data_IF_431387647583
#
_entry.id   IF_431387647583
#
_cell.length_a   1.000
_cell.length_b   1.000
_cell.length_c   1.000
_cell.angle_alpha   90.00
_cell.angle_beta   90.00
_cell.angle_gamma   90.00
#
_symmetry.space_group_name_H-M   'P 1'
#
loop_
_entity.id
_entity.type
_entity.pdbx_description
1 polymer ?
#
# COMPACT_ATOMS: atom_id res chain seq x y z
N UNK A 1 13.23 -9.99 19.58
CA UNK A 1 12.47 -9.23 20.16
C UNK A 1 11.02 -9.40 19.70
N UNK A 2 10.59 -10.14 20.09
CA UNK A 2 9.10 -10.42 19.24
C UNK A 2 7.95 -9.39 19.40
N UNK A 3 7.71 -8.25 18.01
CA UNK A 3 7.28 -7.14 18.07
C UNK A 3 5.56 -7.53 18.70
N UNK A 4 5.25 -6.77 19.25
CA UNK A 4 3.56 -7.29 19.67
C UNK A 4 2.69 -7.17 18.22
N UNK A 5 1.98 -7.74 18.10
CA UNK A 5 1.56 -8.09 16.38
C UNK A 5 0.29 -6.97 16.67
N UNK A 6 -0.25 -5.85 17.42
CA UNK A 6 -0.78 -4.72 17.54
C UNK A 6 0.19 -3.65 17.07
N UNK A 7 1.28 -3.58 17.51
CA UNK A 7 2.15 -2.82 17.51
C UNK A 7 2.98 -2.55 15.90
N UNK A 8 2.60 -3.84 15.37
CA UNK A 8 3.52 -3.89 13.80
C UNK A 8 2.70 -4.06 12.76
N UNK A 9 1.07 -3.93 13.38
CA UNK A 9 -0.25 -3.95 12.64
C UNK A 9 -0.09 -2.27 12.41
N UNK A 10 0.16 -1.64 13.57
CA UNK A 10 0.14 0.21 13.73
C UNK A 10 0.63 0.90 12.17
N UNK A 11 2.07 0.24 12.58
CA UNK A 11 3.33 0.68 12.33
C UNK A 11 2.68 0.49 10.34
N UNK A 12 2.68 -0.76 9.84
CA UNK A 12 2.18 -0.62 8.61
C UNK A 12 1.00 0.43 8.23
N UNK A 13 -0.17 0.56 8.69
CA UNK A 13 -1.05 1.01 8.30
C UNK A 13 -0.34 2.66 8.48
N UNK A 14 0.54 3.16 9.23
CA UNK A 14 1.01 4.72 9.31
C UNK A 14 2.26 4.31 8.27
N UNK A 15 2.34 3.51 7.99
CA UNK A 15 3.64 3.35 6.57
C UNK A 15 2.90 3.47 5.39
N UNK A 16 1.61 2.78 5.51
CA UNK A 16 1.14 2.71 4.22
C UNK A 16 0.11 4.68 3.84
N UNK A 17 -0.28 5.08 5.30
CA UNK A 17 -1.29 6.31 5.32
C UNK A 17 0.39 7.08 4.87
N UNK A 18 1.26 7.53 4.96
CA UNK A 18 2.36 8.12 5.55
C UNK A 18 2.90 8.01 3.44
N UNK A 19 3.19 7.06 3.01
CA UNK A 19 3.33 6.84 1.46
C UNK A 19 1.96 7.35 0.69
N UNK A 20 0.38 7.30 1.30
CA UNK A 20 -0.30 8.06 0.30
C UNK A 20 -0.23 9.14 0.45
N UNK A 21 0.08 9.65 1.82
CA UNK A 21 0.41 11.29 1.75
C UNK A 21 1.37 12.04 0.77
N UNK A 22 2.39 11.22 0.32
CA UNK A 22 3.55 11.27 -0.65
C UNK A 22 3.04 11.14 -2.02
N UNK A 23 1.74 9.84 -2.18
CA UNK A 23 1.32 10.23 -3.53
C UNK A 23 0.22 11.10 -3.76
N UNK A 24 -0.40 12.04 -3.13
CA UNK A 24 -1.52 12.81 -2.98
C UNK A 24 -0.37 14.02 -3.39
N UNK A 25 0.89 14.20 -2.68
CA UNK A 25 2.05 15.55 -2.81
C UNK A 25 2.80 15.30 -4.75
N UNK A 26 2.33 14.33 -5.32
CA UNK A 26 3.28 13.79 -6.77
C UNK A 26 4.55 13.69 -6.44
N UNK A 27 5.08 12.55 -5.02
CA UNK A 27 6.02 11.86 -4.95
C UNK A 27 5.50 10.54 -5.17
N UNK A 28 5.39 10.00 -6.51
CA UNK A 28 4.71 8.88 -6.82
C UNK A 28 5.99 7.73 -6.23
N UNK A 29 7.08 7.66 -6.69
CA UNK A 29 8.09 6.54 -6.75
C UNK A 29 7.99 6.76 -4.76
N UNK A 30 8.19 7.58 -4.24
CA UNK A 30 8.41 7.36 -2.82
C UNK A 30 6.99 6.87 -2.49
N UNK A 31 5.65 7.61 -2.52
CA UNK A 31 4.54 7.00 -1.93
C UNK A 31 4.20 5.24 -2.46
N UNK A 32 4.81 5.19 -3.34
CA UNK A 32 4.42 3.66 -4.07
C UNK A 32 5.77 2.76 -3.09
N UNK A 33 6.68 3.09 -2.77
CA UNK A 33 7.36 2.57 -2.28
C UNK A 33 7.17 2.29 -0.47
N UNK A 34 6.67 2.82 -0.10
CA UNK A 34 6.04 3.02 1.31
C UNK A 34 4.73 2.22 1.59
N UNK A 35 4.05 2.50 0.59
CA UNK A 35 2.65 1.41 0.49
C UNK A 35 3.24 0.26 0.42
N UNK A 36 3.88 0.14 -0.42
CA UNK A 36 4.68 -2.15 -0.88
C UNK A 36 5.50 -2.49 0.43
N UNK A 37 6.03 -1.67 0.92
CA UNK A 37 6.85 -2.02 1.61
C UNK A 37 6.18 -2.38 3.67
N UNK A 38 5.05 -1.44 3.30
CA UNK A 38 4.31 -1.86 4.87
C UNK A 38 3.23 -3.03 4.61
N UNK A 39 3.44 -3.81 3.42
CA UNK A 39 3.01 -4.92 3.53
C UNK A 39 3.89 -6.52 3.11
N UNK A 40 4.93 -5.56 2.89
CA UNK A 40 5.60 -6.77 2.47
C UNK A 40 7.06 -7.05 3.28
N UNK A 41 7.48 -6.19 3.41
CA UNK A 41 8.71 -6.12 4.89
C UNK A 41 8.36 -7.32 6.09
N UNK A 42 9.03 -7.52 6.58
CA UNK A 42 8.75 -7.91 7.76
C UNK A 42 9.42 -7.06 9.16
N UNK A 43 9.33 -7.18 10.19
CA UNK A 43 9.08 -6.16 11.26
C UNK A 43 10.48 -5.36 11.54
N UNK A 44 11.37 -6.04 11.31
CA UNK A 44 13.25 -5.19 11.70
C UNK A 44 13.18 -3.79 10.45
N UNK A 45 12.99 -4.74 8.99
CA UNK A 45 12.93 -3.97 7.81
C UNK A 45 11.64 -2.72 8.22
N UNK A 46 10.98 -2.75 8.32
CA UNK A 46 9.65 -2.21 8.64
C UNK A 46 10.09 -0.86 9.53
N UNK A 47 10.72 -1.22 10.61
CA UNK A 47 10.74 -0.45 11.72
C UNK A 47 11.79 0.58 11.15
N UNK A 48 12.87 0.08 10.64
CA UNK A 48 14.05 0.51 9.83
C UNK A 48 13.78 1.91 8.91
N UNK A 49 12.69 1.72 8.25
CA UNK A 49 11.93 2.61 7.32
C UNK A 49 11.10 3.58 7.83
N UNK A 50 10.70 2.80 9.07
CA UNK A 50 9.75 4.08 9.86
C UNK A 50 10.45 5.11 10.66
N UNK A 51 11.67 4.26 11.11
CA UNK A 51 12.98 5.18 11.68
C UNK A 51 13.80 6.37 10.51
N UNK A 52 13.72 6.18 9.72
CA UNK A 52 14.01 7.02 8.61
C UNK A 52 12.82 8.42 8.07
N UNK A 53 11.80 7.91 8.17
CA UNK A 53 10.47 8.36 8.18
C UNK A 53 10.26 9.44 9.57
N UNK A 54 10.33 8.91 10.82
CA UNK A 54 10.69 9.53 12.14
C UNK A 54 11.58 10.52 12.26
N UNK A 55 12.72 10.52 11.22
CA UNK A 55 13.71 11.80 11.52
C UNK A 55 13.80 12.45 10.18
N UNK A 56 12.46 12.41 9.42
CA UNK A 56 12.43 13.34 7.80
C UNK A 56 12.84 12.92 7.03
N UNK A 57 13.57 11.83 7.08
CA UNK A 57 14.62 11.62 5.53
C UNK A 57 13.59 10.94 4.68
N UNK A 58 13.24 11.76 4.08
CA UNK A 58 11.95 10.88 3.10
C UNK A 58 12.75 9.77 1.93
N UNK A 59 13.69 10.76 2.05
CA UNK A 59 14.24 10.21 0.58
C UNK A 59 15.48 8.69 0.96
N UNK A 60 15.84 8.98 2.40
CA UNK A 60 16.44 7.50 2.73
C UNK A 60 15.27 6.56 3.33
N UNK A 61 14.10 6.40 3.54
CA UNK A 61 12.52 6.15 4.09
C UNK A 61 12.29 5.27 2.84
N UNK A 62 12.58 5.96 1.26
CA UNK A 62 11.84 5.20 0.30
C UNK A 62 12.80 4.76 -0.55
N UNK A 63 14.30 5.11 -0.25
CA UNK A 63 15.46 4.17 -0.60
C UNK A 63 15.55 2.55 0.20
N UNK A 64 15.60 3.04 1.49
CA UNK A 64 15.23 1.50 2.09
C UNK A 64 13.76 0.65 1.78
N UNK A 65 13.12 1.27 1.26
CA UNK A 65 11.65 0.28 1.27
C UNK A 65 12.00 -0.08 0.36
N UNK A 66 12.69 0.27 -0.90
CA UNK A 66 12.51 0.56 -2.16
C UNK A 66 13.47 -0.66 -2.62
N UNK A 67 15.15 -0.40 -1.71
CA UNK A 67 15.60 -1.57 -1.74
C UNK A 67 15.69 -2.94 -0.80
N UNK A 68 14.37 -2.79 -0.05
CA UNK A 68 14.50 -4.09 0.85
C UNK A 68 12.94 -5.25 0.07
N UNK A 69 12.18 -4.42 -0.77
CA UNK A 69 11.07 -4.79 -1.65
C UNK A 69 11.47 -5.61 -2.79
N UNK A 70 13.13 -5.20 -3.29
CA UNK A 70 13.55 -5.80 -4.37
C UNK A 70 14.69 -6.32 -3.84
N UNK A 71 14.91 -6.86 -3.04
CA UNK A 71 16.47 -7.02 -3.04
C UNK A 71 16.03 -8.75 -3.43
N UNK A 72 16.97 -9.32 -4.15
CA UNK A 72 16.73 -10.80 -4.03
C UNK A 72 16.83 -12.12 -3.87
N UNK A 73 17.88 -11.66 -2.47
CA UNK A 73 17.62 -13.21 -1.50
C UNK A 73 17.09 -12.43 -0.08
N UNK A 74 16.70 -11.36 0.50
CA UNK A 74 15.50 -11.44 1.38
C UNK A 74 14.55 -11.60 1.38
N UNK A 75 13.99 -12.68 2.81
CA UNK A 75 12.92 -12.92 2.60
C UNK A 75 11.55 -12.10 3.03
N UNK A 76 10.31 -12.24 2.25
CA UNK A 76 9.69 -11.12 2.20
C UNK A 76 8.35 -11.97 2.61
N UNK A 77 7.46 -11.03 3.29
CA UNK A 77 5.94 -11.38 3.54
C UNK A 77 5.14 -11.72 2.13
N UNK A 78 4.11 -12.78 2.19
CA UNK A 78 3.20 -12.69 1.21
C UNK A 78 2.23 -11.73 0.67
N UNK A 79 1.90 -11.07 -0.06
CA UNK A 79 1.31 -9.75 -0.21
C UNK A 79 0.02 -10.46 -0.78
N UNK A 80 -0.81 -10.74 0.22
CA UNK A 80 -2.35 -10.01 0.23
C UNK A 80 -3.19 -9.45 -0.96
N UNK A 81 -3.83 -10.23 -1.77
CA UNK A 81 -4.27 -9.40 -2.68
C UNK A 81 -6.28 -9.29 -2.55
N UNK A 82 -6.94 -8.78 -2.92
CA UNK A 82 -7.97 -8.82 -2.85
C UNK A 82 -8.93 -9.71 -2.91
N UNK A 83 -9.36 -10.74 -2.39
CA UNK A 83 -10.40 -12.06 -2.43
C UNK A 83 -11.66 -11.77 -3.13
N UNK A 84 -12.29 -12.89 -3.58
CA UNK A 84 -13.44 -13.29 -4.87
C UNK A 84 -14.37 -12.19 -4.60
N UNK A 85 -14.86 -11.79 -3.19
CA UNK A 85 -15.46 -10.75 -2.88
C UNK A 85 -15.25 -9.24 -2.70
N UNK A 86 -14.19 -8.97 -3.07
CA UNK A 86 -13.56 -7.95 -2.72
C UNK A 86 -13.16 -7.70 -1.07
N UNK A 87 -12.50 -6.39 -1.30
CA UNK A 87 -12.82 -5.49 0.04
C UNK A 87 -13.62 -4.80 0.40
N UNK A 88 -14.54 -5.63 1.48
CA UNK A 88 -15.89 -5.05 1.75
C UNK A 88 -15.63 -3.99 3.09
N UNK A 89 -14.46 -3.43 3.18
CA UNK A 89 -14.47 -2.22 3.90
C UNK A 89 -14.55 -1.35 2.75
N UNK A 90 -14.14 -1.18 1.66
CA UNK A 90 -13.92 -0.16 0.48
C UNK A 90 -15.45 0.03 0.00
N UNK A 91 -16.15 -1.44 -0.36
CA UNK A 91 -17.71 -1.34 -0.45
C UNK A 91 -18.16 -0.53 0.20
N UNK A 92 -18.22 -0.75 1.12
CA UNK A 92 -19.01 -0.51 2.50
C UNK A 92 -18.76 1.59 2.60
N UNK A 93 -17.38 1.70 2.18
CA UNK A 93 -17.49 3.26 2.20
C UNK A 93 -18.16 4.03 0.90
N UNK A 94 -18.32 3.26 -0.08
CA UNK A 94 -19.42 3.61 -1.34
C UNK A 94 -20.73 3.32 -0.76
N UNK A 95 -21.34 2.48 -0.23
CA UNK A 95 -22.28 1.97 0.15
C UNK A 95 -22.88 3.67 0.57
N UNK A 96 -21.72 3.88 2.21
CA UNK A 96 -21.91 4.31 3.32
C UNK A 96 -22.44 5.87 2.81
N UNK A 97 -21.25 6.17 1.61
CA UNK A 97 -21.58 7.88 0.76
C UNK A 97 -22.10 8.05 0.06
N UNK A 98 -23.11 6.98 -0.49
CA UNK A 98 -24.35 7.09 -1.73
C UNK A 98 -23.35 7.09 -3.17
N UNK A 99 -22.63 6.94 -3.16
CA UNK A 99 -21.13 7.01 -4.15
C UNK A 99 -21.42 5.99 -5.27
N UNK A 100 -22.02 6.24 -6.27
CA UNK A 100 -21.98 5.56 -7.48
C UNK A 100 -21.06 5.00 -7.99
N UNK A 101 -20.66 3.87 -8.17
CA UNK A 101 -19.53 2.96 -8.69
C UNK A 101 -19.01 2.98 -10.19
N UNK A 102 -20.19 3.20 -11.06
CA UNK A 102 -19.71 3.55 -11.99
C UNK A 102 -19.43 5.31 -12.64
N UNK A 103 -19.71 6.03 -11.79
CA UNK A 103 -19.33 7.55 -12.11
C UNK A 103 -17.76 8.03 -11.12
N UNK A 104 -18.22 9.18 -10.44
CA UNK A 104 -16.94 9.30 -9.08
C UNK A 104 -16.50 8.04 -8.58
N UNK A 105 -17.42 7.11 -8.04
CA UNK A 105 -16.67 5.72 -7.13
C UNK A 105 -16.11 4.84 -8.08
N UNK A 106 -15.93 4.82 -9.55
CA UNK A 106 -15.20 4.00 -10.05
C UNK A 106 -14.16 3.61 -9.52
N UNK A 107 -12.84 4.66 -9.29
CA UNK A 107 -11.60 4.32 -8.80
C UNK A 107 -11.84 3.24 -7.57
N UNK A 108 -12.91 3.70 -6.27
CA UNK A 108 -12.89 3.24 -5.26
C UNK A 108 -13.05 1.85 -5.70
N UNK A 109 -14.26 1.65 -6.59
CA UNK A 109 -14.73 0.41 -6.75
C UNK A 109 -13.91 -0.80 -7.81
N UNK A 110 -12.71 -0.15 -8.40
CA UNK A 110 -11.75 -1.12 -9.19
C UNK A 110 -10.80 -1.32 -8.21
N UNK A 111 -10.40 -0.51 -7.52
CA UNK A 111 -9.58 -1.07 -5.51
C UNK A 111 -10.25 -1.99 -4.97
N UNK A 112 -11.35 -1.76 -4.83
CA UNK A 112 -12.36 -3.31 -4.16
C UNK A 112 -11.64 -4.56 -4.46
N UNK A 113 -11.55 -4.40 -6.29
CA UNK A 113 -11.17 -5.92 -6.64
C UNK A 113 -9.65 -6.24 -7.05
N UNK A 114 -8.97 -5.15 -6.89
CA UNK A 114 -7.43 -5.04 -7.73
C UNK A 114 -6.65 -4.89 -6.52
N UNK A 115 -7.32 -4.15 -5.55
CA UNK A 115 -5.57 -3.50 -4.23
C UNK A 115 -5.21 -4.60 -3.95
N UNK A 116 -3.81 -4.31 -3.54
CA UNK A 116 -3.33 -5.07 -2.12
C UNK A 116 -3.18 -4.58 -1.19
N UNK A 117 -3.45 -5.56 0.38
CA UNK A 117 -3.53 -4.84 1.60
C UNK A 117 -3.10 -3.23 1.97
N UNK A 118 -2.25 -3.42 1.62
CA UNK A 118 -1.29 -1.80 1.90
C UNK A 118 -1.84 -0.64 1.30
N UNK A 119 -2.18 -1.15 -0.16
CA UNK A 119 -3.29 0.47 -0.92
C UNK A 119 -4.90 0.56 -0.11
N UNK A 120 -5.44 -0.42 0.35
CA UNK A 120 -6.52 -0.82 0.87
C UNK A 120 -6.31 -0.01 2.33
N UNK A 121 -5.04 0.14 3.31
CA UNK A 121 -4.68 0.17 4.45
C UNK A 121 -4.57 1.89 4.54
N UNK A 122 -4.11 1.98 3.20
CA UNK A 122 -3.57 3.51 2.96
C UNK A 122 -5.11 4.30 2.17
N UNK A 123 -6.05 4.12 1.10
CA UNK A 123 -7.21 4.59 1.20
C UNK A 123 -8.36 4.35 2.20
N UNK A 124 -8.22 3.44 3.09
CA UNK A 124 -9.33 3.32 4.25
C UNK A 124 -8.53 4.77 5.87
N UNK A 125 -7.54 4.52 5.50
CA UNK A 125 -6.60 5.67 6.42
C UNK A 125 -6.63 7.31 6.34
N UNK A 126 -6.94 7.15 4.71
CA UNK A 126 -7.20 8.54 4.18
C UNK A 126 -8.43 9.19 3.69
N UNK A 127 -9.60 8.05 3.95
CA UNK A 127 -10.62 8.44 3.97
C UNK A 127 -10.77 8.53 5.36
N UNK A 128 -10.49 7.87 6.55
CA UNK A 128 -11.17 8.07 7.81
C UNK A 128 -10.55 9.28 8.23
N UNK A 129 -9.13 9.99 7.54
CA UNK A 129 -8.55 11.21 8.28
C UNK A 129 -9.24 12.25 7.35
N UNK A 130 -9.43 12.25 6.08
CA UNK A 130 -9.48 13.09 5.32
C UNK A 130 -10.97 13.19 4.13
N UNK A 131 -11.68 12.39 4.56
CA UNK A 131 -12.67 12.14 3.75
C UNK A 131 -12.50 11.25 2.30
N UNK A 132 -14.20 11.43 1.91
CA UNK A 132 -14.19 10.53 0.64
C UNK A 132 -13.43 11.07 -0.78
N UNK A 133 -13.46 12.49 -0.60
CA UNK A 133 -12.97 13.17 -1.76
C UNK A 133 -11.38 12.48 -2.11
N UNK A 134 -10.14 12.85 -0.59
CA UNK A 134 -9.02 12.83 -0.52
C UNK A 134 -8.72 11.10 -0.95
N UNK A 135 -9.93 10.23 -0.42
CA UNK A 135 -9.82 8.68 -0.91
C UNK A 135 -9.94 8.62 -2.42
N UNK A 136 -10.68 8.99 -3.09
CA UNK A 136 -11.01 8.86 -4.39
C UNK A 136 -9.79 9.37 -5.42
N UNK A 137 -9.46 10.75 -4.76
CA UNK A 137 -8.05 10.74 -5.75
C UNK A 137 -6.85 10.23 -5.17
N UNK A 138 -6.57 9.90 -4.19
CA UNK A 138 -5.69 8.32 -3.67
C UNK A 138 -6.05 7.47 -4.78
N UNK A 139 -7.35 7.01 -4.64
CA UNK A 139 -7.25 5.36 -5.83
C UNK A 139 -6.70 5.87 -7.15
N UNK A 140 -7.36 7.09 -7.67
CA UNK A 140 -7.29 6.92 -8.95
C UNK A 140 -5.73 7.07 -9.36
N UNK A 141 -5.24 7.79 -8.12
CA UNK A 141 -3.41 7.59 -8.32
C UNK A 141 -2.68 6.84 -8.16
N UNK A 142 -3.13 5.58 -7.45
CA UNK A 142 -2.99 4.45 -6.85
C UNK A 142 -3.14 3.70 -8.58
N UNK A 143 -4.74 4.13 -9.43
CA UNK A 143 -4.48 2.89 -10.52
C UNK A 143 -3.68 3.69 -11.32
N UNK A 144 -3.22 5.02 -11.56
CA UNK A 144 -2.84 5.41 -12.82
C UNK A 144 -1.09 5.06 -12.73
N UNK A 145 -1.07 5.09 -11.09
CA UNK A 145 0.66 4.64 -11.67
C UNK A 145 1.17 3.51 -11.14
N UNK A 146 -0.13 2.53 -10.92
CA UNK A 146 0.48 0.71 -11.19
C UNK A 146 1.15 0.84 -12.51
N UNK A 147 1.02 1.28 -13.97
CA UNK A 147 1.79 1.14 -14.74
C UNK A 147 3.76 1.66 -14.45
N UNK A 148 3.68 2.22 -13.75
CA UNK A 148 4.86 2.71 -12.68
C UNK A 148 5.16 1.96 -11.67
N UNK A 149 4.61 1.00 -11.04
CA UNK A 149 4.64 -0.17 -10.03
C UNK A 149 5.10 -1.19 -11.07
N UNK A 150 4.70 -1.61 -12.14
CA UNK A 150 5.25 -2.60 -13.33
C UNK A 150 6.64 -2.12 -13.11
N UNK A 151 6.94 -1.24 -13.51
CA UNK A 151 8.42 -0.63 -14.23
C UNK A 151 9.16 -1.20 -13.20
N UNK A 152 9.11 -0.77 -11.94
CA UNK A 152 9.84 -0.66 -10.32
C UNK A 152 9.81 -1.94 -10.08
N UNK A 153 9.27 -2.90 -10.42
CA UNK A 153 9.21 -4.46 -10.04
C UNK A 153 8.09 -4.90 -9.12
N UNK A 154 7.21 -4.50 -8.94
CA UNK A 154 6.09 -4.29 -8.02
C UNK A 154 4.89 -4.96 -8.37
N UNK A 155 5.26 -6.07 -9.71
CA UNK A 155 4.45 -6.54 -10.40
C UNK A 155 4.98 -8.08 -9.73
N UNK A 156 6.04 -8.22 -9.29
CA UNK A 156 6.47 -9.62 -8.69
C UNK A 156 5.44 -10.09 -7.46
N UNK A 157 5.10 -9.00 -6.80
CA UNK A 157 3.09 -9.05 -6.19
C UNK A 157 2.24 -9.54 -6.43
N UNK A 158 2.73 -9.47 -8.53
CA UNK A 158 1.79 -10.41 -9.47
C UNK A 158 1.90 -11.83 -9.59
N UNK A 159 2.77 -12.43 -9.32
CA UNK A 159 2.97 -14.00 -9.13
C UNK A 159 3.91 -13.71 -10.56
N UNK A 160 3.99 -15.38 -11.04
CA UNK A 160 4.16 -16.54 -10.18
C UNK A 160 5.35 -16.79 -9.35
N UNK A 161 4.89 -17.56 -8.48
CA UNK A 161 5.69 -18.61 -7.37
C UNK A 161 6.53 -19.69 -8.07
N UNK A 162 7.70 -19.02 -8.77
CA UNK A 162 8.92 -20.58 -8.88
C UNK A 162 9.56 -20.60 -8.15
N UNK A 163 10.05 -21.57 -7.50
CA UNK A 163 9.92 -22.92 -7.97
C UNK A 163 9.71 -23.99 -6.95
N UNK A 164 8.79 -24.79 -6.79
CA UNK A 164 8.97 -25.80 -6.19
C UNK A 164 10.16 -26.73 -6.61
N UNK A 165 11.02 -27.71 -5.56
CA UNK A 165 11.81 -28.65 -5.34
C UNK A 165 12.44 -28.39 -4.14
N UNK A 166 11.31 -29.70 -3.62
CA UNK A 166 11.94 -30.41 -2.30
C UNK A 166 10.57 -31.21 -2.31
#
# INVERSE_FOLDING_TARGET
MIVDREVEKATRQNLAYAGAGLLLRGMEKEGLALILASQALYSTQLDQVMEALERGDVGEAAWLAMGYTHHPTLEKREVFRAPQGGWRPILAVLEREGVDPRGKGAPLFAMAYTAHLGEVSALLAVYERKGLEAALQLADRLLETRTLAFKYGLHEVSGPRARGRG
#
